data_IF_583188525753
#
_entry.id   IF_583188525753
#
_cell.length_a   1.000
_cell.length_b   1.000
_cell.length_c   1.000
_cell.angle_alpha   90.00
_cell.angle_beta   90.00
_cell.angle_gamma   90.00
#
_symmetry.space_group_name_H-M   'P 1'
#
loop_
_entity.id
_entity.type
_entity.pdbx_description
1 polymer ?
#
# COMPACT_ATOMS: atom_id res chain seq x y z
N UNK A 1 14.42 -19.41 18.49
CA UNK A 1 13.60 -18.87 19.31
C UNK A 1 13.83 -17.65 18.47
N UNK A 2 12.22 -17.06 18.18
CA UNK A 2 12.33 -15.49 17.73
C UNK A 2 12.99 -14.89 18.83
N UNK A 3 14.51 -14.10 18.61
CA UNK A 3 14.73 -13.27 19.59
C UNK A 3 14.23 -11.84 19.79
N UNK A 4 13.12 -11.23 20.31
CA UNK A 4 12.43 -10.24 20.76
C UNK A 4 13.72 -9.13 21.20
N UNK A 5 13.38 -7.75 20.57
CA UNK A 5 14.32 -7.26 21.64
C UNK A 5 13.25 -6.21 22.69
N UNK A 6 12.76 -5.47 23.48
CA UNK A 6 12.35 -4.10 23.78
C UNK A 6 12.77 -3.17 24.72
N UNK A 7 12.35 -1.96 24.70
CA UNK A 7 12.35 -0.80 25.49
C UNK A 7 10.47 -0.09 26.23
N UNK A 8 11.05 0.67 27.19
CA UNK A 8 10.14 1.29 27.73
C UNK A 8 9.71 1.87 26.83
N UNK A 9 8.26 2.29 26.90
CA UNK A 9 7.65 3.16 25.56
C UNK A 9 7.79 4.69 25.59
N UNK A 10 8.26 5.38 26.97
CA UNK A 10 8.59 6.46 26.93
C UNK A 10 9.42 6.63 26.79
N UNK A 11 10.84 5.86 26.51
CA UNK A 11 12.18 5.84 25.96
C UNK A 11 11.89 6.08 23.93
N UNK A 12 10.62 5.74 23.56
CA UNK A 12 10.36 5.60 21.70
C UNK A 12 10.82 6.66 21.51
N UNK A 13 11.08 8.06 21.85
CA UNK A 13 11.32 9.07 21.42
C UNK A 13 12.81 9.23 20.79
N UNK A 14 13.26 8.93 22.52
CA UNK A 14 14.91 8.72 22.67
C UNK A 14 15.56 7.81 21.51
N UNK A 15 14.80 6.32 21.17
CA UNK A 15 14.89 5.94 19.93
C UNK A 15 15.08 6.52 18.79
N UNK A 16 14.07 7.08 18.65
CA UNK A 16 13.30 7.66 16.87
C UNK A 16 14.68 8.86 16.97
N UNK A 17 15.16 9.73 17.72
CA UNK A 17 16.94 10.42 17.95
C UNK A 17 17.60 9.62 17.76
N UNK A 18 18.18 8.30 17.85
CA UNK A 18 19.09 7.33 17.55
C UNK A 18 19.11 7.27 16.39
N UNK A 19 17.61 6.22 15.89
CA UNK A 19 17.67 6.09 14.03
C UNK A 19 17.53 7.31 13.31
N UNK A 20 17.52 8.63 13.83
CA UNK A 20 17.51 9.67 13.00
C UNK A 20 18.73 10.15 12.98
N UNK A 21 19.86 10.23 14.32
CA UNK A 21 21.10 10.07 13.83
C UNK A 21 21.90 9.30 12.45
N UNK A 22 21.51 8.44 12.34
CA UNK A 22 22.21 7.11 11.18
C UNK A 22 21.94 7.18 10.19
N UNK A 23 19.85 7.28 9.84
CA UNK A 23 19.15 7.13 8.72
C UNK A 23 18.50 8.29 8.67
N UNK A 24 17.88 8.57 7.40
CA UNK A 24 16.48 9.57 7.51
C UNK A 24 15.33 8.56 8.11
N UNK A 25 14.52 8.86 9.32
CA UNK A 25 13.52 8.63 9.98
C UNK A 25 12.24 8.77 9.59
N UNK A 26 11.65 8.31 8.87
CA UNK A 26 9.75 9.15 9.06
C UNK A 26 8.77 8.10 9.67
N UNK A 27 7.97 8.37 10.45
CA UNK A 27 6.78 8.17 11.12
C UNK A 27 5.61 8.30 11.46
N UNK A 28 4.31 8.40 11.19
CA UNK A 28 3.21 8.25 11.49
C UNK A 28 3.40 9.40 11.96
N UNK A 29 3.08 11.30 11.82
CA UNK A 29 2.58 12.31 12.75
C UNK A 29 1.31 12.83 12.77
N UNK A 30 0.34 13.40 13.67
CA UNK A 30 -0.61 14.01 13.61
C UNK A 30 -0.62 15.58 13.09
N UNK A 31 -1.53 15.37 11.91
CA UNK A 31 -1.46 16.72 11.39
C UNK A 31 -2.72 17.96 12.47
N UNK A 32 -2.39 19.07 12.10
CA UNK A 32 -3.40 19.57 12.58
C UNK A 32 -4.86 19.64 12.63
N UNK A 33 -5.52 18.47 11.56
CA UNK A 33 -7.04 17.92 11.28
C UNK A 33 -6.89 17.07 12.22
N UNK A 34 -6.12 15.93 13.17
CA UNK A 34 -6.58 15.19 14.13
C UNK A 34 -5.94 13.91 13.09
N UNK A 35 -5.38 14.02 11.88
CA UNK A 35 -5.16 12.63 10.70
C UNK A 35 -3.99 12.45 10.67
N UNK A 36 -3.51 11.42 11.06
CA UNK A 36 -1.88 10.90 10.73
C UNK A 36 -1.01 11.01 9.01
N UNK A 37 0.02 11.47 9.25
CA UNK A 37 0.87 11.23 7.52
C UNK A 37 2.16 10.89 7.92
N UNK A 38 2.97 10.40 6.90
CA UNK A 38 4.03 9.84 7.25
C UNK A 38 4.84 11.33 7.15
N UNK A 39 5.83 11.31 8.05
CA UNK A 39 6.86 12.75 8.23
C UNK A 39 8.27 12.22 8.50
N UNK A 40 9.26 13.02 7.71
CA UNK A 40 10.49 12.80 8.24
C UNK A 40 10.50 13.51 10.07
N UNK A 41 10.88 12.27 10.87
CA UNK A 41 11.51 12.62 12.30
C UNK A 41 11.94 13.75 12.45
N UNK A 42 11.60 15.03 13.48
CA UNK A 42 12.82 15.72 13.95
C UNK A 42 12.67 15.82 15.59
N UNK A 43 13.44 16.55 16.30
CA UNK A 43 12.77 16.90 17.47
C UNK A 43 11.54 17.46 17.92
N UNK A 44 11.12 16.65 18.70
CA UNK A 44 9.38 16.85 18.92
C UNK A 44 8.45 16.67 17.92
N UNK A 45 8.55 15.74 17.30
CA UNK A 45 7.86 14.81 16.53
C UNK A 45 7.32 13.50 17.32
N UNK A 46 5.67 13.62 17.47
CA UNK A 46 5.08 12.10 18.25
C UNK A 46 4.92 11.54 17.53
N UNK A 47 5.22 9.59 17.74
CA UNK A 47 4.01 9.01 16.61
C UNK A 47 2.69 9.19 17.17
N UNK A 48 2.08 8.88 15.74
CA UNK A 48 0.53 9.10 16.02
C UNK A 48 -0.05 7.71 16.94
N UNK A 49 -1.17 8.25 17.41
CA UNK A 49 -1.79 7.18 18.21
C UNK A 49 -2.99 6.32 16.83
N UNK A 50 -3.20 7.15 15.93
CA UNK A 50 -4.29 6.83 14.97
C UNK A 50 -3.39 5.49 14.16
N UNK A 51 -4.50 4.67 13.54
CA UNK A 51 -4.34 2.92 13.15
C UNK A 51 -3.58 3.09 12.11
N UNK A 52 -4.34 4.14 11.19
CA UNK A 52 -3.61 4.48 9.69
C UNK A 52 -3.65 5.75 9.47
N UNK A 53 -2.42 5.56 8.77
CA UNK A 53 -2.15 7.09 7.99
C UNK A 53 -3.25 7.34 6.89
N UNK A 54 -3.14 9.09 6.49
CA UNK A 54 -4.30 9.17 5.25
C UNK A 54 -3.73 8.52 3.89
N UNK A 55 -2.38 8.21 3.44
CA UNK A 55 -1.96 8.03 2.46
C UNK A 55 -0.93 6.77 3.05
N UNK A 56 -0.74 5.29 2.16
CA UNK A 56 -0.34 4.50 2.95
C UNK A 56 1.46 4.73 2.25
N UNK A 57 2.26 3.70 3.02
CA UNK A 57 3.46 3.77 3.06
C UNK A 57 4.50 4.13 1.25
N UNK A 58 3.42 3.71 0.46
CA UNK A 58 3.60 3.55 -1.31
C UNK A 58 4.13 4.90 -1.15
N UNK A 59 3.92 6.11 -0.69
CA UNK A 59 4.69 7.25 -1.36
C UNK A 59 6.63 7.29 -1.55
N UNK A 60 6.82 6.27 0.07
CA UNK A 60 8.44 6.07 -0.03
C UNK A 60 8.55 5.80 -1.09
N UNK A 61 8.26 4.73 -2.11
CA UNK A 61 8.80 3.92 -2.96
C UNK A 61 8.31 4.47 -4.41
N UNK A 62 7.15 4.90 -4.53
CA UNK A 62 6.70 5.03 -5.63
C UNK A 62 6.37 6.64 -5.50
N UNK A 63 6.95 7.52 -5.34
CA UNK A 63 6.39 9.04 -5.26
C UNK A 63 5.52 9.46 -6.59
N UNK A 64 4.72 10.34 -5.72
CA UNK A 64 3.58 11.26 -6.69
C UNK A 64 4.27 11.60 -7.72
N UNK A 65 5.29 12.52 -8.03
CA UNK A 65 5.66 12.61 -9.00
C UNK A 65 7.27 12.99 -8.73
N UNK A 66 7.70 12.30 -10.01
CA UNK A 66 9.78 11.83 -10.19
C UNK A 66 9.94 12.20 -11.63
N UNK A 67 11.12 13.18 -11.71
CA UNK A 67 11.44 13.24 -12.76
C UNK A 67 12.48 11.91 -13.56
N UNK A 68 12.17 12.08 -14.61
CA UNK A 68 12.58 10.27 -15.39
C UNK A 68 13.93 10.93 -16.11
N UNK A 69 13.82 11.94 -16.93
CA UNK A 69 14.77 12.59 -17.63
C UNK A 69 15.18 13.92 -17.96
N UNK A 70 15.95 14.37 -18.10
CA UNK A 70 16.40 15.99 -18.99
C UNK A 70 17.26 15.81 -20.13
N UNK A 71 16.36 16.60 -21.41
CA UNK A 71 17.13 16.65 -22.70
C UNK A 71 17.27 18.28 -22.66
N UNK A 72 19.04 19.00 -22.71
CA UNK A 72 19.22 19.76 -22.79
C UNK A 72 19.24 19.77 -24.30
N UNK A 73 18.72 20.95 -24.75
CA UNK A 73 19.05 21.14 -26.24
C UNK A 73 20.44 22.39 -25.97
N UNK A 74 21.47 22.40 -27.65
CA UNK A 74 22.64 23.46 -27.83
C UNK A 74 22.28 23.47 -29.32
N UNK A 75 21.55 24.00 -29.62
CA UNK A 75 21.55 23.75 -31.41
C UNK A 75 20.93 22.86 -31.85
N UNK A 76 21.83 21.72 -32.11
CA UNK A 76 21.22 20.42 -32.73
C UNK A 76 22.32 19.74 -32.10
N UNK A 77 22.52 19.57 -31.04
CA UNK A 77 23.22 18.72 -29.57
C UNK A 77 21.95 18.11 -29.14
N UNK A 78 21.68 17.15 -28.53
CA UNK A 78 21.02 17.20 -27.60
C UNK A 78 21.47 16.06 -26.63
N UNK A 79 21.73 17.00 -25.11
CA UNK A 79 22.52 16.09 -23.93
C UNK A 79 21.36 15.16 -22.92
N UNK A 80 21.32 13.88 -22.88
CA UNK A 80 20.57 13.54 -21.95
C UNK A 80 20.99 13.47 -20.74
N UNK A 81 20.75 13.78 -19.75
CA UNK A 81 21.04 14.12 -18.28
C UNK A 81 19.47 13.01 -17.55
N UNK A 82 20.40 12.12 -16.71
CA UNK A 82 19.72 11.50 -15.71
C UNK A 82 19.72 11.79 -14.71
N UNK A 83 17.95 12.35 -14.18
CA UNK A 83 18.09 12.86 -12.88
C UNK A 83 18.17 11.93 -11.53
N UNK A 84 18.42 10.76 -11.82
CA UNK A 84 18.58 9.67 -10.62
C UNK A 84 19.93 9.88 -9.91
N UNK A 85 19.25 9.78 -8.72
CA UNK A 85 20.94 10.09 -7.73
C UNK A 85 20.67 8.46 -6.47
N UNK A 86 21.31 8.65 -6.25
CA UNK A 86 21.63 7.13 -5.11
C UNK A 86 20.44 7.68 -4.38
N UNK A 87 19.67 6.77 -3.85
CA UNK A 87 18.83 7.32 -2.48
C UNK A 87 19.22 6.97 -1.18
N UNK A 88 19.42 7.96 -0.40
CA UNK A 88 19.57 7.86 0.66
C UNK A 88 19.02 6.86 1.75
N UNK A 89 19.51 6.03 2.66
CA UNK A 89 19.30 5.33 3.33
C UNK A 89 17.99 5.47 4.58
N UNK A 90 16.73 5.29 4.65
CA UNK A 90 15.87 5.57 5.27
C UNK A 90 15.06 4.67 6.02
N UNK A 91 14.88 4.73 7.26
CA UNK A 91 13.69 3.92 8.01
C UNK A 91 12.36 4.50 7.75
N UNK A 92 10.98 3.67 7.68
CA UNK A 92 9.74 4.30 7.52
C UNK A 92 9.32 3.13 9.29
N UNK A 93 9.22 3.62 9.95
CA UNK A 93 8.63 3.37 10.98
C UNK A 93 6.92 3.67 11.31
N UNK A 94 5.79 2.26 11.54
CA UNK A 94 4.82 2.51 11.79
C UNK A 94 3.91 2.42 10.86
N UNK A 95 4.91 1.30 9.54
CA UNK A 95 4.04 0.94 8.41
C UNK A 95 3.16 -0.08 9.09
N UNK A 96 1.68 -0.23 8.62
CA UNK A 96 0.63 -1.71 9.36
C UNK A 96 1.08 -2.59 8.04
N UNK A 97 0.94 -3.69 8.56
CA UNK A 97 0.79 -4.77 7.88
C UNK A 97 -0.19 -5.12 6.38
N UNK A 98 -1.11 -4.25 6.38
CA UNK A 98 -1.57 -4.50 4.93
C UNK A 98 -0.95 -3.58 3.70
N UNK A 99 -0.17 -1.95 3.57
CA UNK A 99 0.90 -1.19 3.71
C UNK A 99 2.11 -2.28 3.61
N UNK A 100 2.45 -3.01 4.47
CA UNK A 100 3.96 -3.68 3.69
C UNK A 100 3.38 -5.15 2.70
N UNK A 101 2.45 -5.91 3.11
CA UNK A 101 1.99 -6.93 2.22
C UNK A 101 1.69 -6.02 0.61
N UNK A 102 1.32 -4.86 0.92
CA UNK A 102 1.00 -4.35 -0.85
C UNK A 102 2.20 -3.80 -1.53
N UNK A 103 3.59 -4.18 -0.76
CA UNK A 103 4.52 -3.80 -1.60
C UNK A 103 4.90 -4.93 -2.25
N UNK A 104 4.28 -6.52 -1.56
CA UNK A 104 4.76 -7.49 -2.78
C UNK A 104 3.99 -7.43 -4.28
N UNK A 105 2.59 -6.92 -3.90
CA UNK A 105 1.81 -6.59 -5.28
C UNK A 105 2.63 -5.53 -6.30
N UNK A 106 3.15 -4.76 -5.60
CA UNK A 106 3.67 -3.57 -6.45
C UNK A 106 5.27 -3.89 -6.76
N UNK A 107 6.12 -4.42 -6.17
CA UNK A 107 7.17 -5.29 -6.66
C UNK A 107 6.73 -6.24 -7.79
N UNK A 108 5.75 -6.68 -7.97
CA UNK A 108 5.94 -8.05 -8.79
C UNK A 108 5.62 -7.16 -10.10
N UNK A 109 4.91 -5.93 -10.43
CA UNK A 109 5.18 -5.24 -11.47
C UNK A 109 6.44 -4.37 -12.13
N UNK A 110 6.86 -3.29 -11.15
CA UNK A 110 7.95 -2.68 -10.79
C UNK A 110 9.19 -3.33 -10.83
N UNK A 111 9.79 -4.36 -10.59
CA UNK A 111 10.55 -5.31 -9.92
C UNK A 111 11.05 -7.00 -10.68
N UNK A 112 9.70 -7.43 -10.76
CA UNK A 112 9.24 -9.30 -10.95
C UNK A 112 9.15 -8.86 -12.77
N UNK A 113 8.41 -8.14 -12.85
CA UNK A 113 8.11 -8.03 -14.55
C UNK A 113 9.17 -7.10 -15.61
N UNK A 114 9.35 -7.46 -16.85
CA UNK A 114 10.12 -6.55 -17.79
C UNK A 114 9.69 -5.65 -18.21
N UNK A 115 9.97 -4.21 -18.60
CA UNK A 115 11.40 -3.72 -17.75
C UNK A 115 11.57 -3.32 -16.34
N UNK A 116 12.38 -3.90 -15.78
CA UNK A 116 12.45 -3.05 -14.19
C UNK A 116 12.55 -1.80 -14.14
N UNK A 117 11.51 -1.37 -13.16
CA UNK A 117 12.18 0.47 -12.82
C UNK A 117 12.85 0.72 -11.89
N UNK A 118 13.80 0.73 -12.33
CA UNK A 118 15.31 1.07 -11.87
C UNK A 118 14.50 2.01 -10.36
N UNK A 119 14.39 3.27 -10.69
CA UNK A 119 13.94 4.09 -9.71
C UNK A 119 12.92 3.39 -8.39
N UNK A 120 11.99 2.48 -9.05
CA UNK A 120 11.03 2.22 -7.76
C UNK A 120 12.61 0.95 -6.75
N UNK A 121 12.97 0.17 -8.02
CA UNK A 121 13.68 -0.46 -7.26
C UNK A 121 15.01 -0.05 -6.14
N UNK A 122 15.43 0.88 -6.49
CA UNK A 122 17.02 1.49 -5.81
C UNK A 122 15.80 1.92 -4.67
N UNK A 123 14.61 2.94 -4.52
CA UNK A 123 14.33 2.81 -2.95
C UNK A 123 13.71 1.75 -2.41
N UNK A 124 13.23 0.64 -3.10
CA UNK A 124 13.14 -0.63 -2.13
C UNK A 124 14.38 -1.34 -1.54
N UNK A 125 15.22 -1.01 -2.30
CA UNK A 125 16.71 -1.17 -1.59
C UNK A 125 17.58 -0.48 -0.48
N UNK A 126 16.68 0.87 -0.43
CA UNK A 126 17.55 1.87 0.50
C UNK A 126 16.55 1.88 1.53
N UNK A 127 15.20 1.66 1.51
CA UNK A 127 14.46 1.68 2.29
C UNK A 127 14.08 -0.15 3.38
N UNK A 128 14.63 0.68 4.54
CA UNK A 128 14.05 0.00 5.82
C UNK A 128 12.67 -0.19 6.73
N UNK A 129 11.52 -0.94 5.86
CA UNK A 129 10.28 -1.02 6.38
C UNK A 129 10.06 -1.38 7.99
N UNK A 130 10.05 -0.94 9.38
CA UNK A 130 9.43 -1.19 10.26
C UNK A 130 8.23 -1.46 10.30
N UNK A 131 7.66 -2.31 10.46
CA UNK A 131 6.18 -2.58 10.49
C UNK A 131 5.32 -2.12 12.19
N UNK A 132 4.44 -1.81 12.20
CA UNK A 132 3.68 -1.38 13.28
C UNK A 132 2.17 -2.74 13.62
N UNK A 133 2.44 -3.87 14.64
CA UNK A 133 1.22 -4.49 14.51
C UNK A 133 -0.05 -3.54 15.02
N UNK A 134 -1.38 -4.26 14.47
CA UNK A 134 -2.53 -3.29 15.03
C UNK A 134 -2.59 -3.63 16.52
N UNK A 135 -3.34 -2.69 17.08
CA UNK A 135 -4.34 -3.67 19.00
C UNK A 135 -5.45 -3.26 18.60
N UNK A 136 -6.10 -1.92 17.58
CA UNK A 136 -7.27 -1.90 17.94
C UNK A 136 -7.27 -1.53 16.06
N UNK A 137 -8.16 -2.48 15.28
CA UNK A 137 -8.42 -2.48 14.11
C UNK A 137 -9.87 -1.66 14.06
N UNK A 138 -8.98 -0.84 13.26
CA UNK A 138 -11.14 0.41 12.17
C UNK A 138 -12.19 -0.77 11.32
N UNK A 139 -13.23 -0.98 12.03
CA UNK A 139 -14.55 -1.91 11.33
C UNK A 139 -14.62 -1.55 9.35
N UNK A 140 -13.86 -0.65 8.87
CA UNK A 140 -13.52 -0.47 7.66
C UNK A 140 -12.40 -1.73 7.14
N UNK A 141 -11.59 -2.24 8.21
CA UNK A 141 -10.56 -3.44 7.67
C UNK A 141 -11.10 -4.76 7.57
N UNK A 142 -10.48 -4.95 6.56
CA UNK A 142 -10.83 -6.71 6.26
C UNK A 142 -9.48 -7.35 5.52
N UNK A 143 -8.33 -6.99 6.13
CA UNK A 143 -7.29 -7.44 5.73
C UNK A 143 -6.48 -9.08 5.93
N UNK A 144 -7.54 -9.75 6.62
CA UNK A 144 -7.75 -10.78 7.33
C UNK A 144 -8.30 -11.78 6.04
N UNK A 145 -9.11 -11.37 4.97
CA UNK A 145 -9.90 -11.84 3.82
C UNK A 145 -8.66 -12.05 2.94
N UNK A 146 -7.30 -11.53 2.69
CA UNK A 146 -6.20 -11.76 1.88
C UNK A 146 -4.69 -12.23 2.55
N UNK A 147 -5.59 -13.08 3.84
CA UNK A 147 -4.68 -13.66 4.17
C UNK A 147 -3.64 -12.98 4.72
N UNK A 148 -3.49 -11.49 5.56
CA UNK A 148 -2.78 -10.56 5.83
C UNK A 148 -2.92 -10.79 7.38
N UNK A 149 -2.25 -11.03 8.79
CA UNK A 149 -2.05 -11.40 9.85
C UNK A 149 -2.01 -9.50 10.35
N UNK A 150 -3.26 -9.17 10.88
CA UNK A 150 -2.52 -7.69 11.10
C UNK A 150 -1.72 -7.41 12.42
N UNK A 151 -1.74 -8.52 13.39
CA UNK A 151 -1.32 -8.95 14.29
C UNK A 151 0.34 -9.43 14.33
N UNK A 152 0.51 -9.96 13.30
CA UNK A 152 2.10 -10.28 12.87
C UNK A 152 2.38 -9.73 11.68
N UNK A 153 2.99 -8.40 11.59
CA UNK A 153 2.77 -7.72 10.45
C UNK A 153 3.89 -7.62 9.31
N UNK A 154 5.08 -8.39 9.84
CA UNK A 154 5.94 -8.62 8.67
C UNK A 154 6.63 -7.32 8.43
N UNK A 155 7.13 -7.49 7.08
CA UNK A 155 8.40 -5.86 6.77
C UNK A 155 9.81 -6.60 7.13
N UNK A 156 10.63 -5.45 7.31
CA UNK A 156 11.72 -6.02 7.68
C UNK A 156 12.22 -6.03 8.58
N UNK A 157 11.67 -5.61 9.62
CA UNK A 157 11.22 -5.53 11.25
C UNK A 157 9.89 -5.43 11.38
N UNK A 158 9.36 -5.87 12.61
CA UNK A 158 8.21 -5.94 13.16
C UNK A 158 8.15 -5.43 14.23
N UNK A 159 7.42 -4.43 14.77
CA UNK A 159 7.02 -4.05 16.37
C UNK A 159 6.08 -4.31 16.70
N UNK A 160 5.78 -3.91 17.90
CA UNK A 160 4.44 -4.37 18.86
C UNK A 160 5.08 -3.29 20.19
N UNK A 161 3.55 -2.88 20.30
CA UNK A 161 3.23 -2.03 22.11
C UNK A 161 2.17 -2.54 22.87
N UNK A 162 2.72 -2.76 23.63
CA UNK A 162 2.38 -3.41 24.62
C UNK A 162 2.65 -3.38 26.42
N UNK A 163 2.05 -3.49 27.46
CA UNK A 163 2.46 -3.55 28.57
C UNK A 163 3.15 -2.47 28.87
N UNK A 164 3.20 -1.10 28.33
CA UNK A 164 4.03 0.07 28.38
C UNK A 164 5.86 0.26 27.56
N UNK A 165 5.49 -1.29 26.98
CA UNK A 165 7.07 -1.51 26.08
C UNK A 165 6.80 -1.67 24.77
N UNK A 166 7.96 -1.16 24.11
CA UNK A 166 7.63 -1.71 22.30
C UNK A 166 8.67 -2.41 22.56
N UNK A 167 8.10 -3.83 21.50
CA UNK A 167 8.90 -5.02 21.24
C UNK A 167 9.28 -4.98 19.59
N UNK A 168 10.40 -5.63 19.50
CA UNK A 168 10.69 -5.46 18.16
C UNK A 168 11.48 -6.91 17.68
N UNK A 169 11.18 -7.46 15.67
CA UNK A 169 11.57 -8.55 16.11
C UNK A 169 12.20 -8.12 14.00
N UNK A 170 13.29 -8.65 14.18
CA UNK A 170 14.07 -8.77 12.88
C UNK A 170 13.18 -10.24 12.03
N UNK A 171 12.92 -9.82 10.74
CA UNK A 171 12.26 -10.75 9.82
C UNK A 171 12.77 -10.98 8.51
N UNK A 172 14.03 -9.65 8.08
CA UNK A 172 15.23 -10.24 7.06
C UNK A 172 16.36 -9.36 7.32
N UNK A 173 17.50 -9.16 6.39
CA UNK A 173 18.93 -9.00 6.75
C UNK A 173 18.73 -7.17 6.95
N UNK A 174 17.78 -6.58 6.31
CA UNK A 174 17.58 -5.18 6.86
C UNK A 174 17.19 -4.78 7.81
N UNK A 175 15.84 -5.95 8.58
CA UNK A 175 15.38 -5.68 10.06
C UNK A 175 17.21 -6.22 10.69
N UNK A 176 17.51 -7.14 10.42
CA UNK A 176 18.79 -7.43 11.82
C UNK A 176 19.74 -5.91 11.86
N UNK A 177 20.21 -5.14 10.55
CA UNK A 177 20.80 -4.21 10.59
C UNK A 177 20.25 -3.21 11.29
N UNK A 178 18.99 -2.86 11.26
CA UNK A 178 17.91 -1.76 12.17
C UNK A 178 17.90 -2.31 13.51
N UNK A 179 17.75 -3.55 13.87
CA UNK A 179 18.02 -4.16 15.45
C UNK A 179 19.44 -3.49 15.77
N UNK A 180 20.33 -3.51 15.24
CA UNK A 180 21.62 -3.45 15.87
C UNK A 180 21.70 -1.69 15.63
N UNK A 181 21.31 -1.09 14.92
CA UNK A 181 20.96 0.11 14.95
C UNK A 181 20.31 0.52 16.68
N UNK A 182 19.60 0.05 17.13
CA UNK A 182 19.05 0.18 18.38
C UNK A 182 19.28 -0.39 19.54
N UNK A 183 20.42 -1.28 19.17
CA UNK A 183 20.58 -2.09 20.70
C UNK A 183 21.13 -1.64 21.54
N UNK A 184 21.67 -0.51 21.27
CA UNK A 184 22.05 0.36 22.53
C UNK A 184 21.07 0.80 23.48
N UNK A 185 19.97 0.78 23.30
CA UNK A 185 18.47 1.21 23.92
C UNK A 185 17.83 0.06 24.15
N UNK A 186 17.69 -1.29 23.80
CA UNK A 186 17.30 -2.09 23.99
C UNK A 186 17.74 -3.64 24.70
N UNK A 187 17.09 -3.96 25.49
CA UNK A 187 17.49 -5.40 26.02
C UNK A 187 16.71 -6.12 25.59
N UNK A 188 16.97 -7.48 25.55
CA UNK A 188 16.12 -9.14 25.38
C UNK A 188 15.28 -8.97 25.56
N UNK A 189 13.67 -10.12 25.39
CA UNK A 189 13.00 -10.12 25.79
C UNK A 189 11.83 -11.33 25.55
N UNK A 190 11.35 -11.52 26.59
CA UNK A 190 10.71 -13.05 25.69
C UNK A 190 9.15 -12.23 25.15
N UNK A 191 8.71 -13.37 24.45
CA UNK A 191 7.85 -13.27 23.38
C UNK A 191 5.89 -13.63 23.96
N UNK A 192 6.12 -13.73 25.07
CA UNK A 192 4.88 -13.76 25.67
C UNK A 192 3.57 -12.77 25.61
N UNK A 193 4.45 -11.09 26.15
CA UNK A 193 3.73 -10.55 26.30
C UNK A 193 2.98 -9.95 24.53
N UNK A 194 4.34 -10.27 23.65
CA UNK A 194 3.32 -9.93 22.40
C UNK A 194 2.39 -10.84 21.81
N UNK A 195 2.77 -12.61 22.24
CA UNK A 195 1.74 -13.49 22.00
C UNK A 195 0.39 -12.97 22.56
N UNK A 196 0.70 -12.39 23.92
CA UNK A 196 -0.65 -12.38 24.35
C UNK A 196 -1.73 -10.98 23.55
N UNK A 197 -1.12 -10.28 23.51
CA UNK A 197 -1.75 -8.98 22.34
C UNK A 197 -1.94 -9.28 20.90
N UNK A 198 -1.40 -10.65 20.41
CA UNK A 198 -1.29 -11.33 18.83
C UNK A 198 -2.67 -11.90 18.82
N UNK A 199 -2.99 -12.45 20.27
CA UNK A 199 -4.36 -13.55 20.34
C UNK A 199 -6.08 -12.03 20.30
N UNK A 200 -5.67 -11.16 21.55
CA UNK A 200 -6.42 -10.30 21.66
C UNK A 200 -6.63 -9.63 20.28
N UNK A 201 -5.50 -9.42 19.31
CA UNK A 201 -5.64 -8.39 18.23
C UNK A 201 -6.73 -9.62 17.81
N UNK A 202 -6.17 -10.37 17.41
CA UNK A 202 -6.81 -11.63 16.23
C UNK A 202 -8.33 -11.37 16.39
N UNK A 203 -8.64 -11.82 17.48
CA UNK A 203 -9.86 -12.00 18.38
C UNK A 203 -10.92 -10.65 17.87
N UNK A 204 -10.19 -9.38 17.95
CA UNK A 204 -10.98 -8.62 17.66
C UNK A 204 -11.47 -8.17 15.89
N UNK A 205 -10.36 -8.52 15.35
CA UNK A 205 -10.44 -8.85 13.89
C UNK A 205 -11.41 -9.91 13.35
N UNK A 206 -11.44 -11.00 13.95
CA UNK A 206 -12.75 -11.67 13.54
C UNK A 206 -14.13 -11.96 14.05
N UNK A 207 -14.28 -10.37 14.37
CA UNK A 207 -15.71 -9.83 14.35
C UNK A 207 -15.75 -8.51 13.89
N UNK A 208 -15.10 -8.30 12.93
CA UNK A 208 -15.06 -7.38 12.00
C UNK A 208 -15.97 -7.79 10.80
N UNK A 209 -16.66 -6.99 10.28
CA UNK A 209 -18.21 -6.77 9.48
C UNK A 209 -17.68 -7.34 8.04
N UNK A 210 -16.34 -7.74 7.74
CA UNK A 210 -16.03 -7.69 6.17
C UNK A 210 -14.95 -8.96 6.10
N UNK A 211 -14.72 -9.49 7.00
CA UNK A 211 -13.90 -10.37 7.03
C UNK A 211 -13.75 -12.12 5.90
N UNK A 212 -15.61 -12.20 6.27
CA UNK A 212 -15.72 -13.49 5.86
C UNK A 212 -16.34 -13.27 4.43
N UNK A 213 -16.45 -12.21 3.59
CA UNK A 213 -16.49 -12.11 2.24
C UNK A 213 -16.31 -13.29 1.03
N UNK A 214 -16.97 -13.59 0.77
CA UNK A 214 -16.51 -14.86 -0.41
C UNK A 214 -15.92 -13.95 -1.56
N UNK A 215 -14.81 -14.74 -2.01
CA UNK A 215 -14.12 -14.24 -3.08
C UNK A 215 -13.88 -15.47 -4.16
N UNK A 216 -14.87 -16.11 -4.04
CA UNK A 216 -14.75 -17.82 -4.76
C UNK A 216 -15.55 -17.17 -6.51
N UNK A 217 -16.32 -16.16 -6.28
CA UNK A 217 -16.76 -15.88 -7.72
C UNK A 217 -15.48 -15.30 -8.36
N UNK A 218 -14.86 -14.18 -7.70
CA UNK A 218 -13.84 -13.36 -8.82
C UNK A 218 -12.85 -14.19 -9.06
N UNK A 219 -12.89 -15.14 -9.65
CA UNK A 219 -11.67 -16.45 -10.94
C UNK A 219 -11.81 -15.82 -12.24
N UNK A 220 -10.84 -16.16 -12.83
CA UNK A 220 -10.49 -15.60 -14.30
C UNK A 220 -11.47 -16.59 -15.42
N UNK A 221 -12.22 -17.39 -14.65
CA UNK A 221 -13.36 -18.35 -15.87
C UNK A 221 -14.69 -17.56 -15.96
N UNK A 222 -14.85 -16.75 -14.63
CA UNK A 222 -15.88 -15.68 -14.60
C UNK A 222 -15.92 -14.13 -15.38
N UNK A 223 -14.54 -13.98 -15.90
CA UNK A 223 -14.35 -12.44 -16.12
C UNK A 223 -14.94 -11.96 -16.97
N UNK A 224 -15.39 -12.23 -18.18
CA UNK A 224 -16.28 -12.04 -19.15
C UNK A 224 -18.27 -12.11 -18.16
N UNK A 225 -18.70 -13.09 -17.31
CA UNK A 225 -19.85 -12.76 -16.88
C UNK A 225 -19.36 -11.91 -15.99
N UNK A 226 -18.85 -11.07 -15.02
CA UNK A 226 -18.92 -10.69 -14.38
C UNK A 226 -18.82 -9.07 -14.84
N UNK A 227 -18.03 -8.96 -16.16
CA UNK A 227 -17.56 -8.23 -16.88
C UNK A 227 -18.70 -7.38 -17.53
N UNK A 228 -20.47 -8.04 -18.22
CA UNK A 228 -20.89 -8.25 -18.89
C UNK A 228 -22.22 -7.78 -17.69
N UNK A 229 -22.37 -7.87 -16.72
CA UNK A 229 -23.19 -7.47 -15.26
C UNK A 229 -23.74 -6.04 -15.92
N UNK A 230 -24.97 -5.82 -15.39
CA UNK A 230 -25.64 -5.04 -15.69
C UNK A 230 -25.52 -3.90 -13.69
N UNK A 231 -25.76 -4.88 -13.28
CA UNK A 231 -25.15 -4.38 -11.87
C UNK A 231 -23.75 -3.15 -11.57
N UNK A 232 -22.94 -3.02 -12.95
CA UNK A 232 -22.54 -2.30 -13.05
C UNK A 232 -22.82 -0.74 -13.65
N UNK A 233 -23.82 -0.60 -13.65
CA UNK A 233 -25.07 0.75 -14.05
C UNK A 233 -24.88 1.43 -12.70
N UNK A 234 -25.58 0.75 -11.99
CA UNK A 234 -25.78 1.02 -10.62
C UNK A 234 -24.97 1.07 -9.54
N UNK A 235 -23.55 0.45 -9.57
CA UNK A 235 -22.71 0.63 -9.36
C UNK A 235 -22.05 2.18 -9.49
N UNK A 236 -21.99 2.48 -10.45
CA UNK A 236 -21.38 3.38 -10.76
C UNK A 236 -22.11 4.79 -10.95
N UNK A 237 -23.63 4.78 -11.04
CA UNK A 237 -24.04 6.00 -11.27
C UNK A 237 -23.81 7.32 -9.97
N UNK A 238 -23.49 6.25 -8.66
CA UNK A 238 -23.16 7.54 -7.46
C UNK A 238 -21.89 7.87 -8.03
N UNK A 239 -20.67 7.44 -8.75
CA UNK A 239 -19.69 7.64 -8.01
C UNK A 239 -19.59 8.74 -9.13
N UNK A 240 -18.36 9.42 -8.04
CA UNK A 240 -18.12 11.17 -8.11
C UNK A 240 -16.74 11.55 -9.65
N UNK A 241 -16.09 10.14 -9.75
CA UNK A 241 -14.66 10.07 -10.42
C UNK A 241 -13.65 10.61 -10.05
N UNK A 242 -13.67 10.93 -8.30
CA UNK A 242 -12.84 12.13 -8.16
C UNK A 242 -10.73 10.88 -7.89
N UNK A 243 -11.42 9.91 -7.73
CA UNK A 243 -9.83 8.91 -8.10
C UNK A 243 -9.46 8.66 -6.52
N UNK A 244 -9.91 10.07 -5.35
CA UNK A 244 -9.56 9.19 -4.06
C UNK A 244 -9.17 8.24 -3.59
N UNK A 245 -10.07 7.18 -4.02
CA UNK A 245 -9.67 5.68 -3.68
C UNK A 245 -8.69 5.20 -4.33
N UNK A 246 -8.05 5.56 -5.18
CA UNK A 246 -7.05 5.09 -5.91
C UNK A 246 -5.28 5.78 -5.03
N UNK A 247 -5.92 7.09 -4.90
CA UNK A 247 -4.83 7.94 -4.43
C UNK A 247 -4.84 7.21 -2.91
N UNK A 248 -5.36 6.94 -2.46
CA UNK A 248 -5.58 6.08 -0.64
C UNK A 248 -4.79 4.18 -0.60
N UNK A 249 -4.70 4.29 -1.57
CA UNK A 249 -4.76 2.84 -2.31
C UNK A 249 -3.16 2.10 -2.39
N UNK A 250 -2.40 1.72 -1.04
CA UNK A 250 -1.25 1.44 -1.24
C UNK A 250 -0.93 -0.08 -2.44
N UNK A 251 -2.11 -0.28 -3.34
CA UNK A 251 -1.93 -1.22 -4.27
C UNK A 251 -2.01 -0.73 -5.99
N UNK A 252 -2.75 0.27 -5.67
CA UNK A 252 -2.56 1.08 -7.03
C UNK A 252 -1.74 1.81 -6.90
N UNK A 253 -0.94 1.63 -8.65
CA UNK A 253 0.15 2.05 -9.63
C UNK A 253 0.29 2.43 -10.57
N UNK A 254 -0.97 3.20 -10.95
CA UNK A 254 -0.86 3.95 -12.24
C UNK A 254 -0.21 4.87 -11.88
N UNK A 255 0.45 5.52 -13.57
CA UNK A 255 0.98 6.85 -14.10
C UNK A 255 1.13 7.68 -14.82
N UNK A 256 1.03 8.87 -15.75
CA UNK A 256 1.23 9.05 -16.14
C UNK A 256 2.85 9.60 -16.61
N UNK A 257 3.01 9.83 -17.77
CA UNK A 257 3.94 10.34 -18.43
C UNK A 257 4.29 11.95 -18.66
N UNK A 258 4.54 12.84 -18.45
CA UNK A 258 4.38 14.41 -18.97
C UNK A 258 5.97 14.71 -19.20
N UNK A 259 5.93 15.33 -20.36
CA UNK A 259 6.84 16.30 -20.79
C UNK A 259 6.70 18.00 -20.88
N UNK A 260 7.50 18.31 -20.14
CA UNK A 260 8.07 20.04 -19.67
C UNK A 260 8.74 20.43 -20.28
N UNK A 261 8.62 22.09 -21.21
CA UNK A 261 9.19 22.84 -22.05
C UNK A 261 9.97 23.90 -21.05
N UNK A 262 11.21 23.57 -20.63
CA UNK A 262 12.21 23.88 -19.38
C UNK A 262 12.83 25.18 -20.40
N UNK A 263 12.48 25.58 -21.73
CA UNK A 263 12.94 26.78 -22.33
C UNK A 263 14.72 26.68 -22.96
N UNK A 264 14.93 25.96 -22.60
CA UNK A 264 16.45 25.53 -22.65
C UNK A 264 16.56 23.57 -22.88
N UNK A 265 15.31 23.43 -22.88
CA UNK A 265 15.01 21.38 -23.31
C UNK A 265 14.32 21.19 -22.87
N UNK A 266 13.93 19.31 -22.45
CA UNK A 266 12.53 18.99 -21.67
C UNK A 266 12.73 17.98 -20.67
N UNK A 267 11.96 18.37 -19.88
CA UNK A 267 12.34 17.48 -18.95
C UNK A 267 11.03 16.56 -18.84
N UNK A 268 11.30 15.09 -18.41
CA UNK A 268 9.95 14.53 -18.21
C UNK A 268 10.27 13.78 -17.05
N UNK A 269 8.91 13.88 -16.32
CA UNK A 269 8.39 13.20 -15.00
C UNK A 269 7.23 11.84 -15.07
N UNK A 270 7.23 11.45 -14.42
CA UNK A 270 6.20 10.72 -13.93
C UNK A 270 5.00 11.44 -12.98
N UNK A 271 3.76 11.03 -12.98
CA UNK A 271 3.10 11.07 -12.29
C UNK A 271 1.62 10.27 -12.09
N UNK A 272 1.57 9.96 -10.57
CA UNK A 272 0.48 9.25 -10.03
C UNK A 272 -0.87 9.92 -10.96
N UNK A 273 -1.61 8.56 -11.92
CA UNK A 273 -2.64 8.59 -12.48
C UNK A 273 -3.81 7.67 -11.67
N UNK A 274 -5.20 7.35 -12.90
CA UNK A 274 -5.92 6.48 -12.18
C UNK A 274 -6.64 6.11 -13.37
N UNK A 275 -6.65 4.98 -13.40
CA UNK A 275 -7.41 3.76 -14.56
C UNK A 275 -8.94 4.86 -14.98
N UNK A 276 -9.05 5.26 -13.67
CA UNK A 276 -10.51 5.73 -13.99
C UNK A 276 -10.65 7.23 -14.42
N UNK A 277 -9.25 7.86 -14.68
CA UNK A 277 -9.68 8.90 -15.34
C UNK A 277 -9.52 8.80 -16.91
N UNK A 278 -10.43 10.14 -17.14
CA UNK A 278 -10.94 9.89 -18.90
C UNK A 278 -9.39 10.14 -19.59
N UNK A 279 -8.71 10.76 -19.13
CA UNK A 279 -7.31 10.89 -20.31
C UNK A 279 -6.37 9.72 -19.78
N UNK A 280 -6.18 8.96 -18.87
CA UNK A 280 -5.22 7.75 -19.00
C UNK A 280 -5.29 6.63 -19.55
N UNK A 281 -6.83 6.39 -19.93
CA UNK A 281 -6.97 5.11 -21.51
C UNK A 281 -6.81 6.57 -22.63
N UNK A 282 -6.47 7.73 -22.86
CA UNK A 282 -6.98 8.42 -24.09
C UNK A 282 -5.59 8.09 -25.27
N UNK A 283 -6.04 7.15 -26.14
CA UNK A 283 -4.84 7.12 -27.56
C UNK A 283 -5.19 7.63 -28.12
N UNK A 284 -3.75 7.82 -29.22
CA UNK A 284 -4.26 9.22 -30.27
C UNK A 284 -5.32 8.98 -31.59
N UNK A 285 -6.04 8.15 -31.29
CA UNK A 285 -7.06 8.00 -32.18
C UNK A 285 -8.59 7.92 -31.57
N UNK A 286 -8.72 7.44 -30.26
CA UNK A 286 -9.90 6.52 -29.27
C UNK A 286 -9.45 6.55 -28.42
N UNK A 287 -10.60 6.85 -27.49
CA UNK A 287 -11.06 6.23 -26.13
C UNK A 287 -11.28 5.27 -25.43
N UNK A 288 -10.59 3.85 -24.82
CA UNK A 288 -11.90 2.87 -25.25
C UNK A 288 -12.34 2.17 -23.63
N UNK A 289 -12.56 3.52 -22.80
CA UNK A 289 -13.36 3.60 -21.66
C UNK A 289 -14.33 5.02 -21.64
N UNK A 290 -15.18 5.62 -22.51
CA UNK A 290 -15.99 6.50 -23.15
C UNK A 290 -16.64 7.10 -22.23
N UNK A 291 -17.02 5.75 -21.17
CA UNK A 291 -18.15 6.11 -19.69
C UNK A 291 -17.46 6.48 -18.94
N UNK A 292 -18.34 6.88 -17.81
CA UNK A 292 -17.92 7.08 -16.48
C UNK A 292 -17.85 5.22 -15.72
N UNK A 293 -19.03 4.27 -16.14
CA UNK A 293 -19.21 3.08 -15.93
C UNK A 293 -18.01 2.34 -16.40
N UNK A 294 -17.51 2.16 -17.26
CA UNK A 294 -16.23 1.79 -17.99
C UNK A 294 -15.63 1.86 -16.90
N UNK A 295 -15.24 3.03 -16.83
CA UNK A 295 -13.95 3.58 -15.99
C UNK A 295 -13.92 2.77 -14.55
N UNK A 296 -15.29 2.78 -14.20
CA UNK A 296 -15.78 2.52 -12.62
C UNK A 296 -15.18 1.17 -12.65
N UNK A 297 -16.22 0.28 -13.26
CA UNK A 297 -15.95 -1.28 -13.58
C UNK A 297 -14.37 -1.88 -13.78
N UNK A 298 -13.62 -0.54 -14.49
CA UNK A 298 -12.11 -1.75 -14.64
C UNK A 298 -11.28 -1.04 -13.06
N UNK A 299 -11.45 -0.17 -12.53
CA UNK A 299 -10.75 -0.04 -10.84
C UNK A 299 -11.36 -1.57 -10.48
N UNK A 300 -12.14 -1.85 -10.18
CA UNK A 300 -12.78 -3.16 -9.40
C UNK A 300 -12.50 -4.78 -10.18
N UNK A 301 -12.80 -4.71 -11.78
CA UNK A 301 -12.39 -5.53 -11.93
C UNK A 301 -10.40 -5.69 -12.38
N UNK A 302 -9.46 -4.67 -12.59
CA UNK A 302 -8.43 -5.15 -12.49
C UNK A 302 -7.78 -5.38 -11.10
N UNK A 303 -8.62 -5.24 -9.79
CA UNK A 303 -8.53 -5.27 -8.43
C UNK A 303 -8.98 -7.07 -8.36
N UNK A 304 -10.01 -7.19 -8.56
CA UNK A 304 -10.90 -8.68 -8.27
C UNK A 304 -10.22 -9.51 -9.47
N UNK A 305 -10.34 -9.38 -10.48
CA UNK A 305 -10.42 -10.09 -11.67
C UNK A 305 -8.85 -10.23 -12.24
N UNK A 306 -9.09 -9.10 -13.14
CA UNK A 306 -7.81 -9.63 -14.39
C UNK A 306 -6.45 -8.99 -13.24
N UNK A 307 -6.06 -8.78 -12.40
CA UNK A 307 -4.87 -8.90 -11.77
C UNK A 307 -4.44 -10.18 -11.18
N UNK A 308 -5.29 -10.86 -10.28
CA UNK A 308 -5.39 -12.19 -9.71
C UNK A 308 -5.24 -13.25 -11.24
N UNK A 309 -5.80 -13.25 -12.10
CA UNK A 309 -5.74 -13.75 -13.75
C UNK A 309 -3.93 -14.17 -14.18
N UNK A 310 -3.56 -13.00 -14.07
CA UNK A 310 -2.29 -12.87 -14.23
C UNK A 310 -1.21 -12.96 -13.62
N UNK A 311 -1.44 -12.54 -12.06
CA UNK A 311 -0.58 -12.60 -10.89
C UNK A 311 -0.61 -14.06 -9.70
N UNK A 312 -1.00 -14.94 -10.23
CA UNK A 312 -1.22 -16.49 -9.70
C UNK A 312 -2.25 -16.35 -8.55
N UNK A 313 -3.44 -15.87 -8.86
CA UNK A 313 -4.69 -16.23 -7.83
C UNK A 313 -4.51 -14.97 -6.56
N UNK A 314 -3.60 -13.96 -6.63
CA UNK A 314 -3.08 -12.64 -5.63
C UNK A 314 -4.21 -11.61 -6.08
N UNK A 315 -4.78 -11.14 -5.61
CA UNK A 315 -6.04 -9.99 -5.43
C UNK A 315 -4.81 -8.74 -5.30
N UNK A 316 -5.01 -7.45 -6.23
CA UNK A 316 -4.93 -6.26 -6.22
C UNK A 316 -5.35 -5.32 -4.97
N UNK A 317 -5.45 -6.29 -4.01
CA UNK A 317 -5.99 -5.43 -2.81
C UNK A 317 -5.43 -6.31 -1.36
N UNK A 318 -5.91 -5.39 -0.30
CA UNK A 318 -5.02 -5.82 0.90
C UNK A 318 -6.03 -5.52 2.27
N UNK A 319 -7.07 -4.84 1.91
CA UNK A 319 -8.01 -4.65 3.01
C UNK A 319 -8.03 -4.00 3.83
N UNK A 320 -7.22 -2.88 3.47
CA UNK A 320 -6.86 -1.96 4.44
C UNK A 320 -8.08 -0.60 4.83
N UNK A 321 -9.49 -0.92 4.14
CA UNK A 321 -9.99 -0.02 4.38
C UNK A 321 -9.56 1.66 4.15
N UNK A 322 -8.95 2.48 3.35
CA UNK A 322 -8.73 3.84 3.50
C UNK A 322 -9.48 3.55 2.20
N UNK A 323 -10.15 3.28 1.12
CA UNK A 323 -10.93 3.91 0.84
C UNK A 323 -12.49 3.46 0.49
N UNK A 324 -12.66 2.72 1.77
CA UNK A 324 -14.08 2.73 2.79
C UNK A 324 -14.39 4.14 3.19
N UNK A 325 -13.47 4.65 3.95
CA UNK A 325 -13.38 5.96 4.94
C UNK A 325 -13.15 6.94 4.47
N UNK A 326 -12.79 7.07 3.16
CA UNK A 326 -12.32 8.37 2.03
C UNK A 326 -13.26 8.64 0.63
N UNK A 327 -14.21 7.65 0.83
CA UNK A 327 -15.08 7.67 -0.44
C UNK A 327 -16.51 8.87 0.25
N UNK A 328 -16.48 10.31 -0.77
CA UNK A 328 -17.34 10.85 -0.29
C UNK A 328 -18.68 10.41 -0.16
N UNK A 329 -19.18 9.41 -1.02
CA UNK A 329 -20.22 8.83 -1.37
C UNK A 329 -20.26 7.68 -1.03
N UNK A 330 -19.25 7.19 -0.04
CA UNK A 330 -19.90 5.87 0.68
C UNK A 330 -19.66 4.61 -0.27
N UNK A 331 -18.79 4.71 -1.74
CA UNK A 331 -18.92 3.65 -2.15
C UNK A 331 -17.53 2.67 -2.16
N UNK A 332 -17.54 1.72 -2.18
CA UNK A 332 -16.49 1.03 -1.88
C UNK A 332 -16.47 -0.55 -2.79
N UNK A 333 -15.08 -0.99 -2.60
CA UNK A 333 -15.03 -2.19 -3.21
C UNK A 333 -15.50 -3.49 -2.29
N UNK A 334 -15.83 -3.21 -0.80
CA UNK A 334 -16.98 -4.06 -0.33
C UNK A 334 -18.39 -4.54 -0.81
N UNK A 335 -18.95 -3.18 -1.11
CA UNK A 335 -20.61 -3.07 -2.09
C UNK A 335 -20.65 -3.80 -3.08
N UNK A 336 -19.06 -3.71 -3.89
CA UNK A 336 -19.03 -3.85 -5.27
C UNK A 336 -18.80 -5.92 -4.87
N UNK A 337 -18.22 -6.20 -4.13
CA UNK A 337 -17.58 -7.80 -3.88
C UNK A 337 -19.54 -8.45 -3.75
N UNK A 338 -20.26 -7.58 -2.60
CA UNK A 338 -21.42 -7.96 -1.90
C UNK A 338 -22.38 -8.25 -3.19
N UNK A 339 -22.23 -6.87 -3.78
CA UNK A 339 -23.45 -6.83 -5.11
C UNK A 339 -23.21 -7.98 -5.99
N UNK A 340 -21.86 -8.12 -6.34
CA UNK A 340 -21.57 -9.51 -7.37
C UNK A 340 -21.96 -10.64 -7.01
N UNK A 341 -21.58 -10.87 -5.53
CA UNK A 341 -21.86 -12.34 -4.73
C UNK A 341 -23.15 -12.14 -4.88
N UNK A 342 -24.60 -11.81 -4.85
CA UNK A 342 -25.30 -11.76 -4.71
C UNK A 342 -26.08 -12.32 -6.15
N UNK A 343 -25.70 -11.30 -7.10
CA UNK A 343 -25.59 -11.75 -8.51
C UNK A 343 -25.80 -13.61 -8.48
N UNK A 344 -27.44 -13.51 -8.84
CA UNK A 344 -27.42 -14.94 -9.46
C UNK A 344 -26.42 -15.56 -10.74
N UNK A 345 -26.54 -14.79 -11.56
CA UNK A 345 -25.98 -14.83 -12.78
C UNK A 345 -24.54 -15.42 -12.81
N UNK A 346 -23.72 -15.08 -11.77
CA UNK A 346 -22.41 -15.78 -11.66
C UNK A 346 -22.26 -16.58 -10.44
N UNK A 347 -22.15 -18.09 -11.22
CA UNK A 347 -22.10 -19.30 -10.44
C UNK A 347 -20.91 -19.17 -10.14
N UNK A 348 -20.98 -19.93 -8.87
CA UNK A 348 -19.70 -20.64 -8.22
C UNK A 348 -18.76 -21.39 -9.17
N UNK A 349 -17.58 -21.18 -8.90
CA UNK A 349 -16.44 -22.17 -9.48
C UNK A 349 -17.33 -23.75 -9.19
N UNK A 350 -17.36 -24.92 -10.04
CA UNK A 350 -17.54 -25.95 -9.46
C UNK A 350 -15.81 -26.32 -8.26
N UNK A 351 -16.27 -26.79 -7.13
CA UNK A 351 -15.07 -27.23 -6.64
C UNK A 351 -14.16 -28.62 -7.03
N UNK A 352 -13.72 -28.53 -7.88
CA UNK A 352 -12.76 -29.84 -8.50
C UNK A 352 -11.93 -29.74 -7.18
N UNK A 353 -12.08 -30.82 -6.12
CA UNK A 353 -11.23 -31.22 -5.41
C UNK A 353 -9.84 -32.12 -6.56
N UNK A 354 -8.96 -31.30 -6.76
CA UNK A 354 -7.87 -31.74 -7.07
C UNK A 354 -7.07 -32.80 -6.44
N UNK A 355 -7.22 -33.89 -6.70
CA UNK A 355 -6.01 -34.67 -6.52
C UNK A 355 -4.64 -34.60 -6.39
#
# INVERSE_FOLDING_TARGET
>A
MRNFVSLPFEKLDELFALIAQKEALYIPVDDASGKADFKRWKDGAVLSSELKTVRSAKDFFFPKIENLVHYKLSGKKIEVEDPRTESEDFVVFGVRACDAASFAIVDDVYINMEPVDTYYKTRREHGTVVTLACSEPKETCFCKLYGIDAAEPQGDASAWIADGKVFFRANTEKGDAFIEIIKSMTSESGADIVEKQQKATREKIDKLPFVDIDLSKFRGENMLSIFNLPVWENLSEACLGCGTCTYVCPTCMCFDIRSFDTGSGIRQFRCWDSCMFSDFTKMAAENPRHTQKERFRQRFMHKLVYYPMDHGGVYSCVGCGRCLESCPIRMNIVKVMKTINDDARIEKPEVHDGK
#
